data_IF_935813909134
#
_entry.id   IF_935813909134
#
_cell.length_a   1.000
_cell.length_b   1.000
_cell.length_c   1.000
_cell.angle_alpha   90.00
_cell.angle_beta   90.00
_cell.angle_gamma   90.00
#
_symmetry.space_group_name_H-M   'P 1'
#
loop_
_entity.id
_entity.type
_entity.pdbx_description
1 polymer ?
#
# COMPACT_ATOMS: atom_id res chain seq x y z
N UNK A 1 14.85 68.69 26.63
CA UNK A 1 15.44 67.22 26.79
C UNK A 1 14.61 66.92 25.66
N UNK A 2 15.51 66.39 24.51
CA UNK A 2 14.38 65.68 23.30
C UNK A 2 14.91 63.95 23.04
N UNK A 3 13.78 63.66 23.80
CA UNK A 3 13.93 61.64 23.66
C UNK A 3 13.96 61.59 22.15
N UNK A 4 14.67 60.90 21.56
CA UNK A 4 14.61 60.38 20.07
C UNK A 4 14.41 58.59 20.42
N UNK A 5 13.01 58.17 19.64
CA UNK A 5 12.93 57.03 19.99
C UNK A 5 13.54 56.58 18.42
N UNK A 6 14.09 55.25 18.42
CA UNK A 6 14.63 54.87 17.43
C UNK A 6 14.03 53.16 16.85
N UNK A 7 13.17 53.26 16.09
CA UNK A 7 12.34 52.04 15.05
C UNK A 7 13.46 50.70 14.64
N UNK A 8 13.57 50.63 15.29
CA UNK A 8 14.13 49.14 14.77
C UNK A 8 13.17 48.38 13.76
N UNK A 9 13.58 48.42 12.46
CA UNK A 9 12.70 47.50 11.20
C UNK A 9 13.32 45.92 11.54
N UNK A 10 12.67 45.43 11.61
CA UNK A 10 13.07 43.39 12.02
C UNK A 10 12.71 43.23 10.00
N UNK A 11 13.36 43.12 9.35
CA UNK A 11 13.35 42.52 8.25
C UNK A 11 13.41 40.86 8.48
N UNK A 12 12.00 40.58 8.29
CA UNK A 12 12.19 39.08 8.11
C UNK A 12 12.18 38.15 6.76
N UNK A 13 13.11 37.71 6.86
CA UNK A 13 14.23 37.26 5.85
C UNK A 13 13.18 35.99 5.65
N UNK A 14 12.17 36.11 4.95
CA UNK A 14 11.45 35.13 3.56
C UNK A 14 12.10 34.31 3.31
N UNK A 15 12.24 33.10 3.82
CA UNK A 15 13.41 32.06 3.22
C UNK A 15 12.43 31.63 1.73
N UNK A 16 12.77 31.06 0.47
CA UNK A 16 11.53 30.70 -0.32
C UNK A 16 11.97 29.11 0.17
N UNK A 17 10.74 28.71 -0.03
CA UNK A 17 10.40 26.89 0.14
C UNK A 17 11.00 27.01 -1.66
N UNK A 18 12.08 26.45 -2.08
CA UNK A 18 12.29 25.30 -3.05
C UNK A 18 11.62 24.57 -3.47
N UNK A 19 10.32 24.91 -4.00
CA UNK A 19 9.67 23.88 -4.44
C UNK A 19 10.70 22.72 -5.07
N UNK A 20 10.37 21.58 -4.60
CA UNK A 20 11.25 20.98 -5.20
C UNK A 20 10.74 20.30 -6.71
N UNK A 21 11.68 20.24 -8.03
CA UNK A 21 11.38 20.13 -9.35
C UNK A 21 10.41 19.17 -9.35
N UNK A 22 9.38 19.41 -10.22
CA UNK A 22 8.49 18.45 -10.72
C UNK A 22 9.03 17.30 -11.66
N UNK A 23 8.50 16.39 -11.40
CA UNK A 23 8.84 15.31 -12.53
C UNK A 23 9.36 13.97 -11.98
N UNK A 24 9.89 12.99 -12.25
CA UNK A 24 11.03 11.62 -12.55
C UNK A 24 12.15 12.35 -12.42
N UNK A 25 13.44 11.09 -11.35
CA UNK A 25 14.60 11.58 -11.18
C UNK A 25 15.21 10.54 -10.10
N UNK A 26 16.54 10.17 -10.25
CA UNK A 26 17.12 9.54 -9.53
C UNK A 26 17.88 9.86 -7.93
N UNK A 27 17.81 9.61 -7.38
CA UNK A 27 18.03 10.21 -5.53
C UNK A 27 18.53 9.35 -4.77
N UNK A 28 19.57 9.49 -3.76
CA UNK A 28 19.71 9.07 -2.70
C UNK A 28 18.55 9.04 -1.84
N UNK A 29 18.12 8.06 -1.09
CA UNK A 29 17.34 8.29 0.05
C UNK A 29 17.10 6.95 0.83
N UNK A 30 16.84 7.20 2.29
CA UNK A 30 17.23 5.89 3.36
C UNK A 30 18.51 5.26 3.20
N UNK A 31 19.15 5.41 2.96
CA UNK A 31 20.53 5.00 2.68
C UNK A 31 20.76 3.98 1.11
N UNK A 32 19.63 4.20 0.47
CA UNK A 32 20.00 3.41 -0.76
C UNK A 32 19.55 4.62 -2.01
N UNK A 33 21.22 3.94 -2.96
CA UNK A 33 21.22 4.97 -4.51
C UNK A 33 20.63 4.07 -5.25
N UNK A 34 20.06 5.15 -5.99
CA UNK A 34 19.32 4.72 -7.15
C UNK A 34 17.93 4.87 -6.67
N UNK A 35 17.50 5.33 -5.75
CA UNK A 35 15.64 5.61 -5.64
C UNK A 35 15.36 6.46 -6.82
N UNK A 36 14.24 5.77 -7.26
CA UNK A 36 13.41 6.87 -8.42
C UNK A 36 12.49 7.35 -7.62
N UNK A 37 12.78 8.79 -7.59
CA UNK A 37 11.65 10.07 -7.02
C UNK A 37 10.78 9.99 -8.13
N UNK A 38 9.17 10.64 -8.04
CA UNK A 38 7.93 10.46 -8.80
C UNK A 38 7.78 11.49 -8.34
N UNK A 39 7.52 12.71 -8.65
CA UNK A 39 6.38 14.16 -7.47
C UNK A 39 5.82 15.30 -8.88
N UNK A 40 4.85 15.72 -8.09
CA UNK A 40 4.01 16.27 -8.74
C UNK A 40 3.62 17.77 -7.65
N UNK A 41 4.57 18.03 -7.13
CA UNK A 41 4.29 19.48 -6.09
C UNK A 41 2.89 19.00 -4.97
N UNK A 42 2.69 17.94 -4.95
CA UNK A 42 1.29 17.51 -4.46
C UNK A 42 1.77 16.24 -3.81
N UNK A 43 2.31 15.68 -4.20
CA UNK A 43 2.49 14.30 -3.82
C UNK A 43 4.10 13.71 -4.08
N UNK A 44 4.43 13.04 -3.22
CA UNK A 44 5.93 12.79 -3.74
C UNK A 44 5.81 10.94 -3.38
N UNK A 45 6.34 10.39 -4.42
CA UNK A 45 6.80 8.79 -4.38
C UNK A 45 8.37 8.14 -4.67
N UNK A 46 8.67 8.22 -3.48
CA UNK A 46 9.76 7.23 -3.73
C UNK A 46 9.94 5.13 -3.91
N UNK A 47 10.51 5.03 -4.83
CA UNK A 47 10.58 3.54 -5.58
C UNK A 47 12.16 3.27 -5.09
N UNK A 48 12.31 2.24 -4.20
CA UNK A 48 13.85 1.64 -3.97
C UNK A 48 14.03 0.40 -5.00
N UNK A 49 15.21 0.54 -6.28
CA UNK A 49 15.27 -0.46 -6.97
C UNK A 49 16.13 -1.45 -6.44
N UNK A 50 16.70 -1.04 -5.13
CA UNK A 50 18.15 -1.86 -4.86
C UNK A 50 17.53 -3.14 -3.69
N UNK A 51 16.15 -2.90 -3.56
CA UNK A 51 15.51 -3.89 -2.65
C UNK A 51 13.71 -4.11 -2.65
N UNK A 52 13.94 -5.36 -3.54
CA UNK A 52 12.77 -5.86 -3.56
C UNK A 52 11.37 -4.82 -4.77
N UNK A 53 11.99 -3.96 -5.23
CA UNK A 53 11.61 -3.03 -6.24
C UNK A 53 10.19 -2.20 -5.17
N UNK A 54 10.20 -1.67 -4.04
CA UNK A 54 9.10 -1.35 -3.26
C UNK A 54 8.99 0.38 -3.18
N UNK A 55 8.22 0.85 -2.72
CA UNK A 55 7.55 2.30 -2.45
C UNK A 55 8.15 2.31 -0.98
N UNK A 56 9.05 3.55 -1.03
CA UNK A 56 9.86 3.31 0.50
C UNK A 56 8.97 5.54 1.26
N UNK A 57 8.14 5.69 0.30
CA UNK A 57 7.31 6.74 0.62
C UNK A 57 6.30 6.93 -0.35
N UNK A 58 5.25 7.17 0.05
CA UNK A 58 3.97 8.01 -0.73
C UNK A 58 3.19 9.10 0.06
N UNK A 59 3.89 10.32 0.06
CA UNK A 59 3.46 11.43 0.52
C UNK A 59 3.06 12.70 0.10
N UNK A 60 2.21 13.04 0.98
CA UNK A 60 1.54 14.57 0.97
C UNK A 60 1.85 15.15 2.06
N UNK A 61 1.91 16.85 1.95
CA UNK A 61 2.35 17.60 2.97
C UNK A 61 3.83 16.79 3.59
N UNK A 62 4.28 16.49 3.04
CA UNK A 62 5.75 15.94 3.98
C UNK A 62 5.40 14.76 4.91
N UNK A 63 4.01 14.02 4.81
CA UNK A 63 4.01 13.31 5.93
C UNK A 63 3.56 11.58 5.04
N UNK A 64 4.26 11.07 5.15
CA UNK A 64 4.68 9.37 4.76
C UNK A 64 3.55 8.79 5.06
N UNK A 65 2.21 8.20 4.37
CA UNK A 65 1.10 7.13 4.27
C UNK A 65 1.88 5.62 4.76
N UNK A 66 3.28 5.16 4.37
CA UNK A 66 3.62 4.49 4.82
C UNK A 66 4.77 4.25 6.01
N UNK A 67 5.13 3.42 6.93
CA UNK A 67 5.57 2.84 8.01
C UNK A 67 6.82 2.74 7.02
N UNK A 68 7.91 3.58 7.41
CA UNK A 68 9.18 2.97 6.64
C UNK A 68 10.04 3.32 8.22
N UNK A 69 10.92 1.89 8.57
CA UNK A 69 11.83 1.89 9.56
C UNK A 69 12.82 3.04 9.61
N UNK A 70 12.91 3.78 10.33
CA UNK A 70 13.92 4.76 10.18
C UNK A 70 15.31 4.74 10.58
N UNK A 71 15.20 2.98 11.28
CA UNK A 71 16.75 2.73 11.97
C UNK A 71 17.41 1.48 11.01
N UNK A 72 16.51 1.24 9.83
CA UNK A 72 17.04 0.29 9.12
C UNK A 72 17.43 0.78 8.01
N UNK A 73 17.84 2.46 7.53
CA UNK A 73 18.55 3.00 6.57
C UNK A 73 20.03 1.73 5.72
N UNK A 74 19.51 1.58 4.62
CA UNK A 74 20.49 1.17 3.86
C UNK A 74 20.30 -0.28 4.39
N UNK A 75 19.98 -1.16 4.88
CA UNK A 75 19.41 -2.46 5.51
C UNK A 75 18.60 -3.30 4.20
N UNK A 76 19.56 -3.98 3.68
CA UNK A 76 18.88 -4.98 2.13
C UNK A 76 17.92 -5.80 2.81
N UNK A 77 18.00 -6.37 4.09
CA UNK A 77 17.35 -6.55 4.92
C UNK A 77 15.62 -5.97 5.80
N UNK A 78 15.85 -4.90 5.49
CA UNK A 78 14.24 -4.48 6.16
C UNK A 78 13.28 -4.73 4.92
N UNK A 79 12.29 -4.67 6.01
CA UNK A 79 10.56 -5.40 4.97
C UNK A 79 9.83 -4.28 5.39
N UNK A 80 9.86 -3.25 5.70
CA UNK A 80 9.07 -1.80 6.01
C UNK A 80 8.75 -1.14 4.65
N UNK A 81 8.04 -0.23 4.71
CA UNK A 81 6.87 0.49 3.83
C UNK A 81 5.99 -0.17 2.51
N UNK A 82 6.12 -0.04 1.32
CA UNK A 82 5.35 -0.29 0.20
C UNK A 82 5.75 -1.61 -0.06
N UNK A 83 4.92 -2.81 -0.12
CA UNK A 83 5.79 -4.08 -0.60
C UNK A 83 4.86 -4.51 -1.19
N UNK A 84 5.29 -5.48 -2.54
CA UNK A 84 4.45 -5.86 -3.26
C UNK A 84 5.07 -7.53 -3.35
N UNK A 85 4.02 -8.40 -3.72
CA UNK A 85 4.62 -10.11 -3.48
C UNK A 85 3.43 -10.71 -4.32
N UNK A 86 3.85 -12.30 -4.33
CA UNK A 86 2.79 -13.02 -5.08
C UNK A 86 2.42 -14.45 -4.35
N UNK A 87 1.44 -14.72 -4.47
CA UNK A 87 1.00 -15.67 -3.81
C UNK A 87 0.27 -17.02 -4.73
N UNK A 88 -0.06 -18.25 -3.91
CA UNK A 88 -0.17 -18.19 -2.44
C UNK A 88 0.96 -18.39 -1.37
N UNK A 89 0.31 -17.96 -0.42
CA UNK A 89 1.87 -17.74 0.55
C UNK A 89 2.48 -18.68 0.39
N UNK A 90 1.87 -19.75 1.25
CA UNK A 90 2.08 -21.24 1.70
C UNK A 90 2.63 -22.30 0.42
N UNK A 91 2.10 -21.57 -0.83
CA UNK A 91 2.24 -22.68 -1.77
C UNK A 91 3.85 -22.25 -2.85
N UNK A 92 3.69 -21.12 -2.52
CA UNK A 92 4.87 -20.68 -3.78
C UNK A 92 6.27 -20.87 -2.65
N UNK A 93 7.25 -21.75 -3.33
CA UNK A 93 8.53 -21.49 -2.85
C UNK A 93 9.60 -20.30 -2.07
N UNK A 94 10.41 -20.10 -1.31
CA UNK A 94 10.81 -19.18 -0.99
C UNK A 94 11.12 -18.37 -2.24
N UNK A 95 11.20 -16.89 -2.08
CA UNK A 95 11.10 -15.96 -3.61
C UNK A 95 12.07 -15.23 -2.47
N UNK A 96 13.33 -15.10 -2.85
CA UNK A 96 14.13 -14.02 -1.96
C UNK A 96 14.36 -12.91 -3.34
N UNK A 97 14.63 -13.20 -4.45
CA UNK A 97 15.05 -12.69 -5.59
C UNK A 97 13.70 -11.80 -5.95
N UNK A 98 12.39 -12.32 -5.72
CA UNK A 98 11.83 -11.32 -6.52
C UNK A 98 11.21 -10.26 -5.11
N UNK A 99 11.16 -10.79 -3.79
CA UNK A 99 10.90 -10.08 -2.71
C UNK A 99 12.10 -9.24 -2.35
N UNK A 100 13.20 -9.26 -1.94
CA UNK A 100 14.38 -8.83 -1.53
C UNK A 100 15.49 -8.65 -2.74
N UNK A 101 15.39 -9.31 -3.57
CA UNK A 101 16.92 -9.20 -4.80
C UNK A 101 16.71 -7.69 -5.59
N UNK A 102 17.26 -7.41 -6.02
CA UNK A 102 17.73 -5.90 -6.67
C UNK A 102 16.93 -5.80 -7.84
N UNK A 103 16.11 -4.72 -8.21
CA UNK A 103 15.63 -4.79 -9.58
C UNK A 103 16.17 -3.49 -10.66
N UNK A 104 15.85 -3.53 -11.42
CA UNK A 104 16.69 -2.91 -12.34
C UNK A 104 15.53 -1.49 -12.62
N UNK A 105 15.63 -0.24 -12.24
CA UNK A 105 15.08 0.80 -12.68
C UNK A 105 15.09 1.40 -13.62
N UNK A 106 13.80 2.05 -14.32
CA UNK A 106 13.85 2.80 -15.35
C UNK A 106 12.94 4.05 -15.61
N UNK A 107 13.18 5.32 -15.20
CA UNK A 107 12.20 6.15 -15.57
C UNK A 107 12.06 6.03 -16.94
N UNK A 108 10.18 6.00 -17.20
CA UNK A 108 9.53 5.80 -18.69
C UNK A 108 8.70 7.15 -19.35
N UNK A 109 8.38 7.95 -18.34
CA UNK A 109 8.21 9.44 -18.18
C UNK A 109 7.95 10.13 -17.27
N UNK A 110 7.75 11.30 -16.87
CA UNK A 110 7.87 12.62 -16.55
C UNK A 110 7.18 12.33 -15.15
N UNK A 111 6.19 11.46 -14.89
CA UNK A 111 6.08 10.67 -13.49
C UNK A 111 5.79 9.40 -13.58
N UNK A 112 6.48 8.81 -14.34
CA UNK A 112 6.47 7.42 -14.37
C UNK A 112 8.05 6.51 -14.30
N UNK A 113 8.37 5.35 -13.81
CA UNK A 113 9.29 4.43 -13.55
C UNK A 113 8.75 2.67 -13.73
N UNK A 114 9.65 2.15 -14.56
CA UNK A 114 9.41 0.64 -14.25
C UNK A 114 10.38 0.20 -13.80
N UNK A 115 10.07 -0.76 -12.46
CA UNK A 115 11.03 -1.61 -11.91
C UNK A 115 10.78 -3.11 -12.56
N UNK A 116 12.25 -3.94 -12.71
CA UNK A 116 11.83 -5.11 -13.44
C UNK A 116 13.01 -6.32 -12.41
N UNK A 117 12.47 -7.34 -11.92
CA UNK A 117 13.28 -8.48 -11.03
C UNK A 117 14.14 -9.37 -12.03
N UNK A 118 14.98 -9.59 -11.18
CA UNK A 118 15.88 -10.68 -11.45
C UNK A 118 14.72 -11.78 -11.92
N UNK A 119 15.44 -12.92 -12.83
CA UNK A 119 14.88 -13.89 -12.99
C UNK A 119 14.71 -14.98 -11.67
N UNK A 120 13.77 -15.05 -11.20
CA UNK A 120 13.38 -16.19 -9.93
C UNK A 120 13.63 -17.85 -10.28
N UNK A 121 14.61 -18.74 -10.20
CA UNK A 121 14.25 -19.92 -10.48
C UNK A 121 13.44 -20.81 -10.05
N UNK A 122 13.95 -20.73 -8.50
CA UNK A 122 12.15 -20.99 -7.33
C UNK A 122 10.91 -21.08 -7.71
N UNK A 123 10.69 -19.91 -7.96
CA UNK A 123 9.49 -19.80 -8.48
C UNK A 123 9.03 -19.42 -10.23
N UNK A 124 10.36 -19.86 -10.37
CA UNK A 124 9.77 -19.92 -12.44
C UNK A 124 9.49 -18.29 -12.62
N UNK A 125 9.47 -17.26 -12.08
CA UNK A 125 8.59 -16.09 -12.45
C UNK A 125 9.82 -15.47 -12.39
N UNK A 126 9.55 -13.90 -13.27
CA UNK A 126 10.32 -12.49 -13.13
C UNK A 126 8.74 -11.70 -13.11
N UNK A 127 9.37 -10.47 -12.51
CA UNK A 127 8.12 -9.44 -12.27
C UNK A 127 8.80 -8.49 -12.80
N UNK A 128 7.29 -7.48 -13.46
CA UNK A 128 7.47 -6.29 -13.82
C UNK A 128 6.94 -4.89 -12.90
N UNK A 129 6.88 -4.12 -12.36
CA UNK A 129 5.84 -3.21 -11.90
C UNK A 129 6.60 -1.75 -12.44
N UNK A 130 5.28 -0.84 -12.74
CA UNK A 130 5.23 0.30 -13.51
C UNK A 130 4.61 1.13 -12.63
N UNK A 131 5.11 1.91 -12.12
CA UNK A 131 4.13 3.25 -11.43
C UNK A 131 3.83 4.58 -12.09
N UNK A 132 2.82 5.42 -11.96
CA UNK A 132 2.38 6.27 -12.75
C UNK A 132 1.66 7.00 -11.80
N UNK A 133 2.26 8.06 -11.65
CA UNK A 133 2.01 9.89 -10.34
C UNK A 133 0.98 10.24 -11.62
N UNK A 134 -0.48 10.78 -11.20
CA UNK A 134 -0.77 11.39 -11.54
C UNK A 134 -0.12 13.00 -11.23
N UNK A 135 -0.78 13.80 -12.78
CA UNK A 135 -0.51 14.92 -13.07
C UNK A 135 -0.88 16.35 -11.72
N UNK A 136 -2.25 16.19 -11.25
CA UNK A 136 -2.32 17.15 -10.83
C UNK A 136 -3.18 16.75 -9.08
N UNK A 137 -3.01 15.46 -9.03
CA UNK A 137 -3.60 14.62 -7.71
C UNK A 137 -2.67 13.67 -7.51
N UNK A 138 -2.77 13.13 -6.01
CA UNK A 138 -1.95 12.37 -4.96
C UNK A 138 -2.57 10.89 -6.14
N UNK A 139 -2.97 10.58 -7.08
CA UNK A 139 -3.53 9.25 -7.66
C UNK A 139 -2.17 8.84 -8.04
N UNK A 140 -1.25 7.47 -7.19
CA UNK A 140 -0.42 6.83 -7.73
C UNK A 140 -1.25 5.19 -8.54
N UNK A 141 -0.73 4.97 -9.66
CA UNK A 141 -1.07 3.65 -10.20
C UNK A 141 0.23 2.44 -10.39
N UNK A 142 -0.15 1.78 -9.34
CA UNK A 142 0.78 0.22 -9.14
C UNK A 142 0.38 -0.73 -9.74
N UNK A 143 1.06 -1.11 -10.95
CA UNK A 143 0.80 -2.14 -11.67
C UNK A 143 1.82 -3.24 -11.51
N UNK A 144 1.50 -4.37 -11.41
CA UNK A 144 2.46 -5.39 -11.29
C UNK A 144 2.11 -6.56 -12.63
N UNK A 145 3.25 -7.02 -13.14
CA UNK A 145 3.37 -8.03 -14.01
C UNK A 145 3.90 -9.29 -13.67
N UNK A 146 2.90 -10.19 -13.78
CA UNK A 146 4.23 -11.35 -13.37
C UNK A 146 4.47 -12.36 -14.40
N UNK A 147 5.47 -12.81 -15.23
CA UNK A 147 5.78 -13.84 -16.28
C UNK A 147 5.86 -15.10 -16.02
N UNK A 148 5.33 -16.23 -16.57
CA UNK A 148 6.22 -17.42 -16.57
C UNK A 148 7.70 -17.47 -17.06
N UNK A 149 8.94 -17.63 -16.70
CA UNK A 149 9.77 -17.68 -17.23
C UNK A 149 10.04 -19.16 -17.13
N UNK A 150 9.64 -20.16 -16.94
CA UNK A 150 9.24 -21.61 -16.50
C UNK A 150 9.25 -22.32 -17.79
N UNK A 151 9.25 -23.43 -17.68
CA UNK A 151 8.91 -24.34 -18.89
C UNK A 151 7.66 -25.19 -18.82
N UNK A 152 7.14 -24.85 -17.47
CA UNK A 152 5.69 -25.53 -16.86
C UNK A 152 5.22 -24.58 -16.94
N UNK A 153 3.18 -25.26 -16.54
CA UNK A 153 2.31 -24.13 -16.50
C UNK A 153 2.86 -23.92 -15.02
N UNK A 154 2.38 -22.62 -14.34
CA UNK A 154 2.54 -22.15 -13.28
C UNK A 154 1.16 -21.73 -12.48
N UNK A 155 0.53 -21.60 -11.65
CA UNK A 155 -0.25 -20.84 -10.89
C UNK A 155 0.42 -19.87 -9.89
N UNK A 156 -0.05 -18.52 -10.09
CA UNK A 156 0.32 -17.35 -9.30
C UNK A 156 -0.71 -16.49 -8.76
N UNK A 157 -0.95 -15.78 -7.90
CA UNK A 157 -2.01 -14.81 -7.37
C UNK A 157 -1.17 -13.47 -7.22
N UNK A 158 -1.67 -12.53 -7.07
CA UNK A 158 -1.38 -11.23 -7.27
C UNK A 158 -1.23 -11.16 -5.09
N UNK A 159 -0.66 -10.24 -4.85
CA UNK A 159 -0.40 -9.72 -3.19
C UNK A 159 0.26 -8.72 -3.09
N UNK A 160 -0.43 -7.41 -2.72
CA UNK A 160 -0.31 -6.43 -1.79
C UNK A 160 -0.02 -6.54 -0.54
N UNK A 161 1.30 -5.73 -0.35
CA UNK A 161 2.44 -6.18 0.84
C UNK A 161 2.60 -4.62 1.63
N UNK A 162 1.78 -3.68 1.61
CA UNK A 162 2.34 -2.07 2.19
C UNK A 162 1.81 -2.18 3.29
N UNK A 163 3.29 -1.86 4.10
CA UNK A 163 2.96 -1.00 5.89
C UNK A 163 2.30 0.22 5.20
N UNK A 164 1.45 0.51 6.27
CA UNK A 164 0.74 2.06 6.85
C UNK A 164 1.40 2.38 8.01
N UNK A 165 1.44 3.48 8.20
CA UNK A 165 1.40 3.83 9.50
C UNK A 165 0.98 3.31 10.79
N UNK A 166 1.42 2.57 11.82
CA UNK A 166 0.43 1.77 12.53
C UNK A 166 -0.76 2.76 13.17
N UNK A 167 -1.81 2.20 14.28
CA UNK A 167 -2.10 2.50 15.18
C UNK A 167 -3.49 3.36 14.76
N UNK A 168 -3.83 3.52 13.48
CA UNK A 168 -4.80 3.87 12.02
C UNK A 168 -6.18 2.98 12.51
N UNK A 169 -7.02 3.41 11.65
CA UNK A 169 -8.61 2.63 11.73
C UNK A 169 -8.42 2.34 10.26
N UNK A 170 -8.86 1.36 10.35
CA UNK A 170 -8.75 0.17 9.04
C UNK A 170 -10.96 0.97 8.11
N UNK A 171 -11.04 0.79 7.27
CA UNK A 171 -12.55 0.94 6.79
C UNK A 171 -12.89 -0.23 5.72
N UNK A 172 -13.37 -1.32 5.79
CA UNK A 172 -13.45 -2.28 4.76
C UNK A 172 -14.81 -2.41 4.41
N UNK A 173 -15.32 -1.64 3.18
CA UNK A 173 -16.45 -1.99 2.59
C UNK A 173 -16.81 -3.51 2.33
N UNK A 174 -17.70 -3.81 2.61
CA UNK A 174 -18.56 -5.12 2.77
C UNK A 174 -19.29 -5.12 0.94
N UNK A 175 -19.37 -6.55 0.36
CA UNK A 175 -20.16 -6.16 -1.08
C UNK A 175 -20.89 -7.58 -0.92
N UNK A 176 -22.12 -7.80 -1.07
CA UNK A 176 -22.60 -9.14 -1.65
C UNK A 176 -22.72 -9.75 -0.59
N UNK A 177 -22.25 -11.17 -0.94
CA UNK A 177 -22.81 -11.91 -0.03
C UNK A 177 -21.61 -12.71 0.04
N UNK A 178 -21.16 -12.22 1.58
CA UNK A 178 -20.01 -13.31 2.04
C UNK A 178 -20.19 -14.52 2.19
N UNK A 179 -19.19 -15.53 2.33
CA UNK A 179 -18.99 -17.24 2.87
C UNK A 179 -18.66 -17.12 4.03
N UNK A 180 -18.29 -15.52 5.05
CA UNK A 180 -18.05 -16.15 6.36
C UNK A 180 -19.20 -15.58 6.83
N UNK A 181 -19.11 -16.21 8.04
CA UNK A 181 -20.69 -15.83 8.63
C UNK A 181 -20.80 -14.23 9.95
N UNK A 182 -19.16 -13.69 9.98
CA UNK A 182 -19.05 -12.49 10.20
C UNK A 182 -18.13 -11.11 9.41
N UNK A 183 -18.40 -11.73 8.13
CA UNK A 183 -18.03 -11.07 6.80
C UNK A 183 -16.57 -11.28 6.85
N UNK A 184 -15.62 -11.57 8.07
CA UNK A 184 -14.28 -11.48 7.89
C UNK A 184 -13.50 -13.25 8.54
N UNK A 185 -12.54 -13.41 8.60
CA UNK A 185 -11.99 -14.50 9.05
C UNK A 185 -10.83 -13.89 9.88
N UNK A 186 -10.68 -14.55 10.96
CA UNK A 186 -8.90 -14.27 12.25
C UNK A 186 -8.16 -15.70 11.69
N UNK A 187 -6.53 -15.38 11.56
CA UNK A 187 -6.03 -16.35 11.93
C UNK A 187 -5.17 -16.33 12.93
N UNK A 188 -5.81 -17.91 13.52
CA UNK A 188 -5.75 -18.31 14.81
C UNK A 188 -4.07 -18.23 15.11
N UNK A 189 -3.65 -19.25 14.13
CA UNK A 189 -2.21 -19.43 13.75
C UNK A 189 -1.77 -19.67 12.32
N UNK A 190 -0.63 -19.70 12.05
CA UNK A 190 -0.32 -20.14 10.90
C UNK A 190 -1.14 -21.06 9.92
N UNK A 191 -1.88 -21.76 10.54
CA UNK A 191 -2.94 -23.08 9.50
C UNK A 191 -3.88 -22.47 9.74
N UNK A 192 -4.54 -22.59 11.32
CA UNK A 192 -5.71 -22.40 11.20
C UNK A 192 -6.35 -21.19 11.39
N UNK A 193 -8.02 -20.97 10.50
CA UNK A 193 -8.59 -20.08 10.75
C UNK A 193 -9.77 -20.14 11.45
N UNK A 194 -10.41 -19.11 12.36
CA UNK A 194 -11.52 -18.71 12.62
C UNK A 194 -12.64 -18.43 11.89
N UNK A 195 -13.41 -18.70 11.56
CA UNK A 195 -14.66 -18.56 9.92
C UNK A 195 -15.54 -17.76 10.91
N UNK A 196 -15.81 -17.45 12.34
CA UNK A 196 -17.10 -17.01 12.88
C UNK A 196 -16.39 -16.03 14.23
N UNK A 197 -15.31 -16.00 14.02
CA UNK A 197 -14.79 -14.59 14.94
C UNK A 197 -15.61 -13.55 15.63
N UNK A 198 -15.51 -13.53 16.57
CA UNK A 198 -15.83 -12.20 17.59
C UNK A 198 -15.16 -11.54 18.00
N UNK A 199 -15.00 -10.46 17.50
CA UNK A 199 -13.40 -9.70 18.07
C UNK A 199 -13.72 -7.89 17.87
N UNK A 200 -13.90 -7.68 19.81
CA UNK A 200 -14.17 -6.27 19.91
C UNK A 200 -13.73 -5.04 19.37
N UNK A 201 -12.76 -5.31 18.44
CA UNK A 201 -11.97 -4.46 17.42
C UNK A 201 -12.37 -4.02 16.27
N UNK A 202 -13.49 -5.36 15.88
CA UNK A 202 -13.79 -5.27 14.58
C UNK A 202 -15.12 -4.86 14.51
N UNK A 203 -16.17 -3.49 14.30
CA UNK A 203 -17.33 -2.99 14.71
C UNK A 203 -18.24 -3.23 13.10
N UNK A 204 -19.12 -3.43 12.68
CA UNK A 204 -20.15 -3.34 11.58
C UNK A 204 -20.79 -2.08 11.79
N UNK A 205 -20.46 -0.73 10.78
CA UNK A 205 -21.11 -0.23 10.39
C UNK A 205 -21.83 -0.28 9.37
N UNK A 206 -23.28 -0.07 9.14
CA UNK A 206 -23.91 -0.30 7.72
C UNK A 206 -23.25 -1.13 7.04
N UNK A 207 -22.56 -0.92 5.59
CA UNK A 207 -21.99 -2.05 4.85
C UNK A 207 -20.53 -1.85 4.95
N UNK A 208 -20.01 -1.19 6.05
CA UNK A 208 -18.55 -1.63 6.27
C UNK A 208 -18.21 -2.20 7.45
N UNK A 209 -17.15 -2.88 7.54
CA UNK A 209 -15.99 -3.17 8.81
C UNK A 209 -15.29 -2.11 9.18
N UNK A 210 -15.11 -2.29 10.48
CA UNK A 210 -14.15 -1.17 10.70
C UNK A 210 -13.59 -1.72 12.01
N UNK A 211 -11.93 -1.53 12.13
CA UNK A 211 -11.13 -2.13 12.65
C UNK A 211 -10.49 -0.90 13.42
N UNK A 212 -10.38 -0.17 14.50
CA UNK A 212 -10.00 0.64 15.15
C UNK A 212 -9.00 0.31 16.27
N UNK A 213 -8.27 -0.79 16.42
CA UNK A 213 -7.54 -0.86 17.13
C UNK A 213 -6.75 -2.36 16.71
N UNK A 214 -5.97 -2.89 17.39
CA UNK A 214 -5.15 -4.20 16.91
C UNK A 214 -5.95 -5.20 17.74
N UNK A 215 -6.71 -6.39 16.94
CA UNK A 215 -7.29 -7.86 16.93
C UNK A 215 -6.82 -8.60 17.95
N UNK A 216 -7.46 -9.61 18.55
CA UNK A 216 -7.05 -10.36 19.29
C UNK A 216 -6.18 -11.10 18.95
N UNK A 217 -6.04 -11.82 17.42
CA UNK A 217 -5.06 -12.01 16.37
C UNK A 217 -4.84 -10.72 15.63
N UNK A 218 -3.69 -11.11 15.17
CA UNK A 218 -3.02 -9.74 13.94
C UNK A 218 -3.55 -9.77 12.66
N UNK A 219 -4.25 -10.94 12.26
CA UNK A 219 -4.39 -11.12 11.18
C UNK A 219 -5.40 -11.62 10.80
N UNK A 220 -5.92 -11.02 9.79
CA UNK A 220 -7.71 -10.97 9.21
C UNK A 220 -7.35 -11.16 7.89
N UNK A 221 -8.91 -11.44 7.39
CA UNK A 221 -8.82 -12.27 6.01
C UNK A 221 -10.31 -11.78 5.25
N UNK A 222 -10.55 -11.03 4.71
CA UNK A 222 -12.11 -10.40 4.03
C UNK A 222 -12.27 -11.18 2.75
N UNK A 223 -13.52 -11.74 2.48
CA UNK A 223 -13.86 -12.17 0.74
C UNK A 223 -15.02 -10.73 0.11
N UNK A 224 -14.73 -9.86 0.76
CA UNK A 224 -15.26 -8.66 0.02
C UNK A 224 -14.67 -8.29 -1.49
N UNK A 225 -15.92 -8.24 -2.18
CA UNK A 225 -15.65 -7.89 -3.98
C UNK A 225 -15.75 -6.17 -3.99
N UNK A 226 -15.78 -5.61 -2.94
CA UNK A 226 -16.13 -3.89 -3.25
C UNK A 226 -14.88 -3.58 -3.48
N UNK A 227 -13.50 -4.16 -3.74
CA UNK A 227 -12.19 -3.44 -4.67
C UNK A 227 -12.00 -2.42 -4.08
N UNK A 228 -11.96 -2.15 -2.97
CA UNK A 228 -11.01 -1.25 -2.38
C UNK A 228 -11.24 -1.14 -0.60
N UNK A 229 -10.43 -0.42 -0.56
CA UNK A 229 -10.15 -0.23 1.22
C UNK A 229 -9.60 1.33 1.46
N UNK A 230 -10.26 2.17 3.12
CA UNK A 230 -9.57 3.16 2.96
C UNK A 230 -8.94 2.61 4.57
N UNK A 231 -7.72 3.26 5.00
CA UNK A 231 -7.06 3.60 6.16
C UNK A 231 -6.88 5.10 6.73
N UNK A 232 -7.72 4.98 8.05
CA UNK A 232 -6.88 6.76 8.68
C UNK A 232 -5.75 6.99 9.30
N UNK A 233 -4.76 6.82 9.17
CA UNK A 233 -3.73 7.06 10.31
C UNK A 233 -3.72 7.95 11.08
N UNK A 234 -3.01 7.86 11.87
CA UNK A 234 -2.96 9.17 13.05
C UNK A 234 -1.96 10.14 12.68
N UNK A 235 -1.24 10.17 11.28
CA UNK A 235 -0.33 11.25 10.88
C UNK A 235 -1.18 12.22 9.74
N UNK A 236 -2.94 12.50 10.57
CA UNK A 236 -3.97 13.13 9.83
C UNK A 236 -3.42 12.58 8.00
N UNK A 237 -3.94 11.40 7.52
CA UNK A 237 -3.97 11.28 6.13
C UNK A 237 -4.80 10.19 6.11
N UNK A 238 -5.55 9.94 5.31
CA UNK A 238 -6.50 9.11 4.48
C UNK A 238 -5.83 8.32 3.00
N UNK A 239 -5.65 7.46 3.47
CA UNK A 239 -4.93 6.21 2.23
C UNK A 239 -6.03 5.77 1.74
N UNK A 240 -5.95 5.42 0.51
CA UNK A 240 -7.04 4.31 -0.24
C UNK A 240 -6.57 3.73 -0.98
N UNK A 241 -7.18 2.50 -0.92
CA UNK A 241 -6.73 1.80 -1.99
C UNK A 241 -7.47 1.08 -2.41
N UNK A 242 -7.41 1.03 -4.40
CA UNK A 242 -8.56 0.57 -4.86
C UNK A 242 -8.01 -0.24 -5.73
N UNK A 243 -8.41 -1.96 -6.05
CA UNK A 243 -7.86 -2.93 -7.06
C UNK A 243 -9.38 -3.58 -7.81
N UNK A 244 -9.15 -4.38 -8.94
CA UNK A 244 -10.01 -4.77 -9.26
C UNK A 244 -10.18 -6.18 -8.89
N UNK A 245 -11.51 -6.47 -8.76
CA UNK A 245 -12.52 -7.57 -8.21
C UNK A 245 -13.00 -8.42 -9.61
N UNK A 246 -13.15 -10.11 -9.12
CA UNK A 246 -13.84 -10.86 -9.93
C UNK A 246 -14.39 -12.06 -9.43
N UNK A 247 -15.57 -11.71 -9.41
CA UNK A 247 -16.36 -12.61 -8.87
C UNK A 247 -16.77 -14.13 -9.31
N UNK A 248 -16.53 -13.58 -11.07
CA UNK A 248 -16.63 -15.28 -11.37
C UNK A 248 -15.22 -16.06 -11.26
N UNK A 249 -14.37 -15.75 -10.66
CA UNK A 249 -12.72 -16.12 -11.10
C UNK A 249 -12.65 -16.88 -9.30
N UNK A 250 -11.78 -17.48 -9.59
CA UNK A 250 -11.27 -18.65 -8.12
C UNK A 250 -10.12 -17.70 -7.38
N UNK A 251 -9.82 -17.42 -6.46
CA UNK A 251 -8.88 -16.86 -5.47
C UNK A 251 -8.25 -17.69 -4.93
N UNK A 252 -6.66 -18.48 -4.99
CA UNK A 252 -5.67 -18.69 -4.97
C UNK A 252 -5.56 -18.91 -3.37
N UNK A 253 -5.43 -17.80 -2.84
CA UNK A 253 -5.22 -17.81 -1.47
C UNK A 253 -6.04 -18.46 -0.22
N UNK A 254 -5.62 -18.55 0.97
CA UNK A 254 -6.35 -19.43 2.17
C UNK A 254 -7.88 -18.62 2.34
N UNK A 255 -8.96 -19.67 2.28
CA UNK A 255 -10.36 -19.05 2.14
C UNK A 255 -10.53 -17.91 1.26
N UNK A 256 -9.70 -18.07 0.50
CA UNK A 256 -10.65 -17.21 -0.93
C UNK A 256 -10.00 -15.69 -0.60
N UNK A 257 -9.82 -15.29 -0.20
CA UNK A 257 -9.40 -13.69 0.33
C UNK A 257 -9.47 -13.16 -1.32
N UNK A 258 -10.01 -12.07 -1.16
CA UNK A 258 -9.76 -10.87 -1.66
C UNK A 258 -9.04 -8.91 -1.09
N UNK A 259 -8.67 -9.65 -0.03
CA UNK A 259 -8.13 -8.97 1.00
C UNK A 259 -7.82 -9.48 2.78
N UNK A 260 -6.67 -9.03 2.74
CA UNK A 260 -6.22 -9.30 4.18
C UNK A 260 -5.22 -8.14 4.78
N UNK A 261 -5.95 -8.31 6.00
CA UNK A 261 -4.95 -6.92 7.19
C UNK A 261 -4.01 -7.82 8.00
N UNK A 262 -2.85 -7.50 8.06
CA UNK A 262 -2.15 -7.86 9.33
C UNK A 262 -1.77 -6.52 10.31
N UNK A 263 -2.62 -6.83 11.35
CA UNK A 263 -2.54 -5.36 12.34
C UNK A 263 -1.33 -5.60 13.68
N UNK A 264 -0.68 -5.68 13.86
CA UNK A 264 0.16 -6.09 15.13
C UNK A 264 -0.05 -5.42 16.23
N UNK A 265 -0.22 -5.84 17.33
CA UNK A 265 0.10 -4.49 18.69
C UNK A 265 1.31 -3.90 19.28
N UNK A 266 2.59 -5.24 18.60
CA UNK A 266 3.67 -4.70 18.97
C UNK A 266 4.58 -3.98 17.79
N UNK A 267 3.95 -3.84 17.33
CA UNK A 267 4.65 -2.82 15.92
C UNK A 267 3.81 -1.46 15.16
N UNK A 268 4.54 -0.49 14.86
CA UNK A 268 3.59 0.80 14.74
C UNK A 268 3.60 0.63 13.08
N UNK A 269 2.53 -0.34 12.99
CA UNK A 269 2.66 -0.59 11.13
C UNK A 269 1.24 -1.13 11.04
N UNK A 270 0.94 -0.88 9.96
CA UNK A 270 -0.55 -2.27 9.90
C UNK A 270 -0.35 -2.47 8.39
N UNK A 271 -0.49 -3.71 7.71
CA UNK A 271 -0.37 -4.63 6.66
C UNK A 271 -1.69 -4.39 5.94
N UNK A 272 -1.75 -3.66 4.52
CA UNK A 272 -2.87 -3.12 3.88
C UNK A 272 -2.73 -4.43 2.48
N UNK A 273 -3.41 -5.39 2.35
CA UNK A 273 -2.95 -6.51 1.59
C UNK A 273 -4.08 -7.08 0.76
N UNK A 274 -3.88 -6.32 -0.64
CA UNK A 274 -5.36 -6.39 -1.55
C UNK A 274 -4.57 -7.76 -2.16
N UNK A 275 -5.71 -9.25 -3.04
CA UNK A 275 -5.16 -9.80 -3.01
C UNK A 275 -6.04 -9.80 -4.64
N UNK A 276 -5.32 -10.67 -5.56
CA UNK A 276 -5.79 -10.66 -6.90
C UNK A 276 -6.09 -12.30 -7.22
N UNK A 277 -6.84 -12.74 -8.20
CA UNK A 277 -7.50 -13.94 -8.41
C UNK A 277 -6.24 -14.74 -8.46
N UNK A 278 -6.83 -16.18 -8.53
CA UNK A 278 -5.95 -16.97 -9.48
C UNK A 278 -5.32 -17.10 -10.78
N UNK A 279 -4.15 -16.89 -11.37
CA UNK A 279 -4.10 -17.07 -12.52
C UNK A 279 -2.93 -18.21 -13.35
N UNK A 280 -3.80 -18.93 -14.26
CA UNK A 280 -2.86 -19.97 -15.02
C UNK A 280 -2.37 -19.73 -15.50
N UNK A 281 -0.66 -19.65 -15.44
CA UNK A 281 -0.01 -19.56 -16.69
C UNK A 281 0.75 -20.50 -17.46
N UNK A 282 1.30 -20.36 -18.47
CA UNK A 282 1.77 -21.44 -19.51
C UNK A 282 2.84 -20.51 -19.55
N UNK A 283 4.01 -21.44 -20.04
CA UNK A 283 5.47 -21.21 -20.63
C UNK A 283 4.89 -19.68 -21.08
N UNK A 284 6.68 -18.57 -21.04
CA UNK A 284 6.09 -17.42 -21.21
C UNK A 284 4.74 -16.14 -21.23
N UNK A 285 3.77 -17.10 -20.15
CA UNK A 285 2.58 -16.30 -20.39
C UNK A 285 2.49 -15.45 -19.07
N UNK A 286 1.88 -14.04 -19.28
CA UNK A 286 1.71 -13.11 -17.93
C UNK A 286 0.42 -13.10 -17.64
N UNK A 287 0.62 -12.19 -16.70
CA UNK A 287 -0.93 -11.81 -16.20
C UNK A 287 -0.21 -10.41 -14.88
N UNK A 288 -1.47 -9.48 -15.31
CA UNK A 288 -1.10 -8.24 -14.63
C UNK A 288 -1.95 -7.64 -13.86
N UNK A 289 -1.91 -7.48 -12.89
CA UNK A 289 -2.72 -6.95 -11.56
C UNK A 289 -2.28 -5.11 -11.35
N UNK A 290 -3.40 -4.39 -10.99
CA UNK A 290 -3.52 -3.16 -10.62
C UNK A 290 -4.30 -2.89 -9.19
N UNK A 291 -3.63 -2.35 -8.78
CA UNK A 291 -3.75 -1.08 -7.38
C UNK A 291 -3.48 0.09 -7.73
N UNK A 292 -4.87 0.76 -7.57
CA UNK A 292 -4.59 2.34 -7.56
C UNK A 292 -4.42 2.95 -5.97
N UNK A 293 -3.49 3.74 -5.42
CA UNK A 293 -3.35 4.60 -4.45
C UNK A 293 -3.75 5.98 -4.64
N UNK A 294 -5.08 6.31 -3.38
CA UNK A 294 -5.03 7.49 -3.32
C UNK A 294 -4.90 8.14 -1.89
N UNK A 295 -4.44 9.46 -2.19
CA UNK A 295 -3.70 10.12 -0.69
C UNK A 295 -4.11 11.70 -0.69
N UNK A 296 -4.71 11.55 0.74
CA UNK A 296 -5.77 12.85 1.32
C UNK A 296 -5.90 13.10 2.74
N UNK A 297 -5.16 14.82 2.92
CA UNK A 297 -5.22 15.23 3.98
C UNK A 297 -6.54 14.48 5.08
N UNK A 298 -6.98 13.94 6.27
CA UNK A 298 -8.11 14.34 7.16
C UNK A 298 -7.79 13.73 8.65
N UNK A 299 -7.74 14.63 9.05
CA UNK A 299 -7.69 14.49 10.66
C UNK A 299 -8.24 13.80 11.10
N UNK A 300 -7.35 12.52 12.15
CA UNK A 300 -7.52 11.36 13.05
C UNK A 300 -8.58 11.69 14.13
N UNK A 301 -9.23 11.20 14.20
CA UNK A 301 -10.43 11.28 15.82
C UNK A 301 -10.20 11.59 16.95
N UNK A 302 -10.04 12.45 18.04
CA UNK A 302 -9.86 12.10 19.20
C UNK A 302 -9.58 10.36 19.84
N UNK A 303 -11.54 10.45 19.53
CA UNK A 303 -12.10 9.02 19.98
C UNK A 303 -12.67 8.51 19.00
N UNK A 304 -12.15 7.23 18.43
CA UNK A 304 -12.03 6.34 17.28
C UNK A 304 -14.06 6.24 16.98
N UNK A 305 -14.88 6.10 18.29
CA UNK A 305 -15.97 5.99 17.75
C UNK A 305 -16.75 6.90 17.42
N UNK A 306 -16.04 8.57 17.69
CA UNK A 306 -16.81 9.56 16.99
C UNK A 306 -16.18 9.62 15.41
N UNK A 307 -15.68 9.02 14.52
CA UNK A 307 -15.70 8.79 13.34
C UNK A 307 -16.92 8.28 12.61
N UNK A 308 -17.47 9.34 11.99
CA UNK A 308 -18.31 9.24 10.88
C UNK A 308 -17.66 8.50 9.51
N UNK A 309 -18.52 7.47 9.62
CA UNK A 309 -17.63 6.56 8.43
C UNK A 309 -18.05 6.49 7.12
N UNK A 310 -19.62 7.57 7.04
CA UNK A 310 -20.05 7.53 5.83
C UNK A 310 -19.44 8.74 4.94
N UNK A 311 -18.95 9.75 6.03
CA UNK A 311 -18.05 10.86 5.58
C UNK A 311 -16.42 10.50 4.69
N UNK A 312 -16.13 9.52 5.50
CA UNK A 312 -15.35 8.74 5.05
C UNK A 312 -15.06 7.86 3.76
N UNK A 313 -16.19 7.32 3.71
CA UNK A 313 -16.40 6.42 2.46
C UNK A 313 -16.48 7.61 1.11
N UNK A 314 -17.77 8.74 1.59
CA UNK A 314 -17.80 9.76 0.53
C UNK A 314 -16.37 10.07 -0.27
N UNK A 315 -15.52 10.62 1.39
CA UNK A 315 -14.93 11.42 0.36
C UNK A 315 -13.56 10.12 -0.30
N UNK A 316 -13.41 9.00 0.63
CA UNK A 316 -13.06 7.76 -0.71
C UNK A 316 -13.47 7.38 -1.93
N UNK A 317 -14.76 7.66 -2.18
CA UNK A 317 -15.46 7.46 -3.15
C UNK A 317 -15.14 9.10 -4.14
N UNK A 318 -14.92 10.41 -4.31
CA UNK A 318 -14.90 10.96 -4.16
C UNK A 318 -13.29 11.32 -5.10
N UNK A 319 -12.56 10.39 -4.02
CA UNK A 319 -11.06 10.14 -4.49
C UNK A 319 -10.35 9.39 -5.47
N UNK A 320 -11.30 8.32 -5.50
CA UNK A 320 -11.53 7.14 -6.82
C UNK A 320 -12.22 7.83 -8.27
N UNK A 321 -13.01 8.69 -8.10
CA UNK A 321 -13.57 8.94 -9.13
C UNK A 321 -12.84 10.12 -9.78
N UNK A 322 -12.08 11.21 -9.08
CA UNK A 322 -11.69 12.29 -9.61
C UNK A 322 -10.42 11.82 -10.60
N UNK A 323 -10.33 10.75 -11.36
CA UNK A 323 -8.82 10.13 -12.01
C UNK A 323 -9.61 9.72 -13.50
N UNK A 324 -10.99 9.39 -13.44
CA UNK A 324 -11.40 8.70 -14.92
C UNK A 324 -11.24 9.74 -16.58
#
# INVERSE_FOLDING_TARGET
MKFWQSLVWLLGAMVPFLSAAEGARVITFHGFNDCIELTNGKARVILCPAVGGRVLEYSIGGKNALWLDSTRAGDRRDGSAGRFDIGPERILPKREVLFRGPYRGEITGARAARLTSGKDASTGFQIVREFVLAKDTAHLVCRQTVINISRETRQVCYWGRGFAQGQGICIVPLSGVSRMPKEYVLYQDHLLIDFAPDDPAITRQGNYLVIDRPPSKPKLGFDSMAGWMAYLSRNDLLFVKRWPTFPDRVYGEMASLTLSIWYPSERPMCELEPIGPREILKPGGRATFTEEWFLASRKYPKISAELDISTVARQSHELMKGNR
#
